data_IF_712809234865
#
_entry.id   IF_712809234865
#
_cell.length_a   1.000
_cell.length_b   1.000
_cell.length_c   1.000
_cell.angle_alpha   90.00
_cell.angle_beta   90.00
_cell.angle_gamma   90.00
#
_symmetry.space_group_name_H-M   'P 1'
#
loop_
_entity.id
_entity.type
_entity.pdbx_description
1 polymer ?
#
# COMPACT_ATOMS: atom_id res chain seq x y z
N UNK A 1 -62.58 9.14 -44.05
CA UNK A 1 -63.45 9.95 -42.69
C UNK A 1 -62.56 9.22 -41.50
N UNK A 2 -62.51 10.30 -40.76
CA UNK A 2 -62.32 10.16 -39.09
C UNK A 2 -61.29 9.24 -39.18
N UNK A 3 -59.99 9.74 -38.66
CA UNK A 3 -59.34 10.75 -37.59
C UNK A 3 -59.61 9.77 -36.03
N UNK A 4 -58.35 9.28 -35.35
CA UNK A 4 -58.21 10.39 -34.09
C UNK A 4 -57.06 9.97 -33.37
N UNK A 5 -56.19 10.78 -32.73
CA UNK A 5 -55.16 10.87 -32.13
C UNK A 5 -55.62 10.23 -30.96
N UNK A 6 -54.37 9.62 -30.26
CA UNK A 6 -53.99 9.68 -28.60
C UNK A 6 -52.76 10.00 -28.51
N UNK A 7 -52.13 11.27 -27.50
CA UNK A 7 -51.43 11.44 -26.89
C UNK A 7 -50.13 10.66 -26.00
N UNK A 8 -49.28 10.38 -26.49
CA UNK A 8 -48.40 9.87 -25.73
C UNK A 8 -47.57 11.35 -24.87
N UNK A 9 -48.09 11.05 -23.42
CA UNK A 9 -47.32 11.68 -22.52
C UNK A 9 -45.49 11.22 -22.06
N UNK A 10 -44.69 12.62 -22.03
CA UNK A 10 -43.15 11.73 -22.01
C UNK A 10 -43.38 12.73 -20.74
N UNK A 11 -42.79 11.22 -19.95
CA UNK A 11 -42.69 11.19 -18.40
C UNK A 11 -40.95 11.96 -18.78
N UNK A 12 -40.27 13.18 -18.33
CA UNK A 12 -39.17 13.72 -18.30
C UNK A 12 -38.67 12.67 -16.49
N UNK A 13 -38.18 11.59 -16.45
CA UNK A 13 -37.29 11.33 -15.50
C UNK A 13 -36.46 12.10 -15.54
N UNK A 14 -35.90 13.62 -14.52
CA UNK A 14 -34.78 13.92 -13.88
C UNK A 14 -34.42 13.07 -13.00
N UNK A 15 -33.21 12.34 -13.27
CA UNK A 15 -32.49 11.60 -12.70
C UNK A 15 -31.57 12.79 -11.83
N UNK A 16 -32.17 13.21 -10.13
CA UNK A 16 -31.57 13.72 -9.58
C UNK A 16 -30.33 12.64 -8.99
N UNK A 17 -29.16 12.66 -9.51
CA UNK A 17 -27.93 11.46 -9.43
C UNK A 17 -27.53 12.04 -8.26
N UNK A 18 -27.77 11.27 -6.99
CA UNK A 18 -27.39 11.35 -5.43
C UNK A 18 -26.29 11.67 -5.23
N UNK A 19 -25.35 12.03 -3.96
CA UNK A 19 -24.53 12.51 -3.83
C UNK A 19 -23.14 11.40 -3.89
N UNK A 20 -23.73 10.37 -4.41
CA UNK A 20 -22.88 9.29 -4.81
C UNK A 20 -22.25 9.07 -6.06
N UNK A 21 -22.99 9.74 -7.21
CA UNK A 21 -22.62 9.99 -8.59
C UNK A 21 -21.22 10.61 -8.95
N UNK A 22 -20.82 11.71 -8.12
CA UNK A 22 -19.88 12.50 -8.42
C UNK A 22 -18.76 12.42 -7.80
N UNK A 23 -18.04 11.74 -7.21
CA UNK A 23 -16.80 10.83 -6.98
C UNK A 23 -16.11 10.16 -7.58
N UNK A 24 -16.79 9.40 -8.11
CA UNK A 24 -16.08 8.11 -8.98
C UNK A 24 -15.29 8.28 -10.39
N UNK A 25 -14.90 9.36 -10.36
CA UNK A 25 -14.00 10.10 -11.91
C UNK A 25 -13.02 10.80 -12.04
N UNK A 26 -12.18 10.75 -10.30
CA UNK A 26 -10.92 11.23 -10.17
C UNK A 26 -9.73 10.00 -10.55
N UNK A 27 -9.39 9.96 -11.80
CA UNK A 27 -8.21 8.61 -11.14
C UNK A 27 -6.97 9.91 -11.06
N UNK A 28 -5.90 9.83 -10.16
CA UNK A 28 -4.57 10.30 -9.68
C UNK A 28 -3.88 10.77 -11.24
N UNK A 29 -3.46 11.70 -10.86
CA UNK A 29 -2.65 11.94 -12.24
C UNK A 29 -1.47 10.66 -12.01
N UNK A 30 -0.63 10.20 -12.76
CA UNK A 30 0.52 9.40 -13.09
C UNK A 30 1.36 9.68 -13.44
N UNK A 31 1.66 10.68 -14.39
CA UNK A 31 2.69 11.42 -14.84
C UNK A 31 2.77 12.87 -14.61
N UNK A 32 4.59 13.38 -14.86
CA UNK A 32 4.55 14.44 -14.47
C UNK A 32 5.61 15.05 -15.28
N UNK A 33 6.20 16.79 -15.56
CA UNK A 33 6.61 17.07 -16.37
C UNK A 33 7.38 18.51 -15.95
N UNK A 34 7.23 18.45 -14.60
CA UNK A 34 7.99 19.47 -13.69
C UNK A 34 9.59 19.08 -13.99
N UNK A 35 10.29 20.54 -13.52
CA UNK A 35 11.75 20.01 -13.22
C UNK A 35 11.86 19.18 -11.74
N UNK A 36 12.66 18.52 -12.05
CA UNK A 36 13.30 17.50 -11.21
C UNK A 36 14.02 18.44 -9.27
N UNK A 37 12.74 17.92 -8.54
CA UNK A 37 13.00 18.57 -7.55
C UNK A 37 12.86 17.99 -6.08
N UNK A 38 13.16 17.76 -5.29
CA UNK A 38 12.25 17.43 -4.04
C UNK A 38 12.00 18.42 -2.72
N UNK A 39 10.82 18.71 -2.92
CA UNK A 39 10.62 19.66 -2.48
C UNK A 39 10.60 19.55 -0.89
N UNK A 40 10.42 18.61 -0.49
CA UNK A 40 9.73 18.02 0.66
C UNK A 40 10.07 16.69 1.45
N UNK A 41 10.66 16.44 2.55
CA UNK A 41 10.52 15.05 3.03
C UNK A 41 10.30 15.13 4.67
N UNK A 42 9.14 14.41 4.65
CA UNK A 42 9.03 14.63 6.40
C UNK A 42 8.83 12.94 6.84
N UNK A 43 9.59 12.57 7.83
CA UNK A 43 9.18 11.31 8.67
C UNK A 43 8.05 11.69 9.73
N UNK A 44 7.13 10.51 9.49
CA UNK A 44 6.07 10.07 10.66
C UNK A 44 5.85 10.55 11.76
N UNK A 45 7.26 9.58 12.44
CA UNK A 45 7.77 9.68 13.66
C UNK A 45 9.14 9.69 13.92
N UNK A 46 9.58 10.79 14.68
CA UNK A 46 10.70 11.05 14.99
C UNK A 46 11.83 9.86 16.23
N UNK A 47 10.51 9.14 16.70
CA UNK A 47 11.12 8.15 17.55
C UNK A 47 9.56 7.03 17.27
N UNK A 48 10.59 5.75 17.38
CA UNK A 48 9.92 4.24 17.17
C UNK A 48 10.39 3.22 18.05
N UNK A 49 9.49 2.26 18.19
CA UNK A 49 10.09 0.89 18.75
C UNK A 49 10.93 0.09 17.88
N UNK A 50 11.70 -0.94 18.20
CA UNK A 50 12.52 -1.48 17.12
C UNK A 50 11.08 -2.60 16.76
N UNK A 51 11.35 -2.96 15.47
CA UNK A 51 10.06 -3.49 14.45
C UNK A 51 9.26 -2.87 14.26
N UNK A 52 8.91 -1.32 14.72
CA UNK A 52 8.16 -0.89 14.02
C UNK A 52 8.32 0.01 12.78
N UNK A 53 7.42 -0.06 11.77
CA UNK A 53 8.26 1.05 10.83
C UNK A 53 7.70 2.41 10.77
N UNK A 54 8.47 2.93 10.61
CA UNK A 54 8.37 4.18 10.33
C UNK A 54 8.18 4.39 8.45
N UNK A 55 7.06 5.67 7.88
CA UNK A 55 6.91 6.26 6.80
C UNK A 55 7.64 7.55 6.51
N UNK A 56 8.01 7.67 5.53
CA UNK A 56 8.85 9.15 4.91
C UNK A 56 7.89 9.74 3.55
N UNK A 57 7.26 10.48 4.23
CA UNK A 57 6.80 11.06 2.62
C UNK A 57 7.28 12.02 2.23
N UNK A 58 7.55 11.89 0.48
CA UNK A 58 8.47 12.68 -0.16
C UNK A 58 7.16 13.60 -1.17
N UNK A 59 7.35 14.61 -1.23
CA UNK A 59 6.78 15.71 -2.10
C UNK A 59 8.07 15.95 -3.57
N UNK A 60 8.33 14.98 -3.99
CA UNK A 60 8.85 15.58 -5.39
C UNK A 60 8.34 15.71 -7.00
N UNK A 61 8.85 16.33 -7.24
CA UNK A 61 8.57 16.88 -8.86
C UNK A 61 9.57 16.02 -9.68
N UNK A 62 9.23 15.52 -10.70
CA UNK A 62 10.28 14.91 -11.67
C UNK A 62 9.67 15.09 -13.07
N UNK A 63 9.97 14.65 -14.63
CA UNK A 63 9.62 14.13 -15.60
C UNK A 63 9.36 12.67 -16.07
N UNK A 64 8.38 12.16 -16.05
CA UNK A 64 7.65 11.04 -16.04
C UNK A 64 6.29 10.58 -16.70
N UNK A 65 6.56 9.42 -17.17
CA UNK A 65 4.97 9.45 -17.99
C UNK A 65 4.12 7.96 -16.98
N UNK A 66 4.94 7.70 -16.50
CA UNK A 66 4.77 6.63 -15.41
C UNK A 66 5.39 6.43 -14.15
N UNK A 67 4.87 7.02 -12.91
CA UNK A 67 5.86 7.03 -11.85
C UNK A 67 5.60 5.34 -11.10
N UNK A 68 5.81 4.30 -11.88
CA UNK A 68 6.12 2.95 -11.76
C UNK A 68 7.13 2.00 -12.81
N UNK A 69 7.86 3.41 -13.40
CA UNK A 69 8.52 2.85 -14.06
C UNK A 69 9.79 3.45 -13.99
N UNK A 70 10.91 2.48 -13.05
CA UNK A 70 11.87 2.78 -12.93
C UNK A 70 13.32 3.08 -13.46
N UNK A 71 13.23 3.18 -14.87
CA UNK A 71 13.50 3.56 -16.26
C UNK A 71 13.22 4.93 -16.24
N UNK A 72 12.15 5.25 -16.30
CA UNK A 72 11.27 7.22 -16.07
C UNK A 72 11.75 7.63 -14.96
N UNK A 73 11.81 7.05 -13.69
CA UNK A 73 11.65 8.01 -12.86
C UNK A 73 11.79 6.88 -11.57
N UNK A 74 12.60 7.21 -10.69
CA UNK A 74 13.24 6.60 -9.35
C UNK A 74 13.33 7.36 -8.05
N UNK A 75 12.54 7.07 -6.90
CA UNK A 75 12.61 7.86 -5.70
C UNK A 75 13.23 6.92 -4.66
N UNK A 76 14.39 6.79 -4.17
CA UNK A 76 15.18 6.11 -3.01
C UNK A 76 15.48 6.28 -1.92
N UNK A 77 15.35 5.80 -0.97
CA UNK A 77 16.08 6.06 0.18
C UNK A 77 17.75 5.62 0.42
N UNK A 78 18.37 6.46 0.70
CA UNK A 78 19.82 5.31 1.63
C UNK A 78 19.43 5.60 2.98
N UNK A 79 19.50 4.48 3.64
CA UNK A 79 19.53 4.49 5.42
C UNK A 79 20.83 4.04 5.76
N UNK A 80 20.99 4.76 6.57
CA UNK A 80 22.73 4.55 7.60
C UNK A 80 21.70 4.07 8.82
N UNK A 81 22.43 2.99 9.20
CA UNK A 81 22.16 2.31 10.20
C UNK A 81 22.93 2.48 11.86
N UNK A 82 22.29 2.48 12.67
CA UNK A 82 23.45 2.43 14.52
C UNK A 82 24.65 2.16 14.03
N UNK A 83 24.75 0.53 13.24
CA UNK A 83 26.03 -0.23 13.13
C UNK A 83 27.03 0.55 12.23
N UNK A 84 26.67 1.70 11.48
CA UNK A 84 27.55 2.18 9.90
C UNK A 84 26.96 1.63 9.19
N UNK A 85 26.24 0.52 9.00
CA UNK A 85 25.76 -0.08 7.64
C UNK A 85 24.50 0.65 6.99
N UNK A 86 24.39 0.65 5.51
CA UNK A 86 23.75 1.51 4.60
C UNK A 86 22.73 0.32 3.64
N UNK A 87 21.73 0.56 3.69
CA UNK A 87 20.88 0.19 3.30
C UNK A 87 19.67 0.86 2.37
N UNK A 88 19.67 0.41 0.75
CA UNK A 88 18.76 1.01 0.11
C UNK A 88 17.12 0.59 -0.08
N UNK A 89 16.48 2.14 0.07
CA UNK A 89 15.24 1.36 0.16
C UNK A 89 14.04 2.18 -1.01
N UNK A 90 13.78 1.45 -1.58
CA UNK A 90 12.99 1.90 -2.96
C UNK A 90 11.76 2.09 -2.20
N UNK A 91 11.39 4.11 -2.85
CA UNK A 91 10.14 4.62 -2.52
C UNK A 91 9.57 4.07 -3.50
N UNK A 92 7.87 4.31 -3.00
CA UNK A 92 6.58 3.79 -3.86
C UNK A 92 5.94 4.99 -4.09
N UNK A 93 4.74 5.17 -5.47
CA UNK A 93 4.20 6.01 -6.01
C UNK A 93 2.63 5.01 -4.84
N UNK A 94 2.38 6.85 -4.23
CA UNK A 94 1.17 6.30 -3.27
C UNK A 94 0.33 6.91 -3.50
N UNK A 95 -1.24 6.54 -3.21
CA UNK A 95 -2.16 7.55 -3.55
C UNK A 95 -3.41 7.43 -2.56
N UNK A 96 -3.16 8.52 -1.41
CA UNK A 96 -3.71 8.60 -0.51
C UNK A 96 -5.45 8.45 -1.03
N UNK A 97 -5.99 7.27 0.08
CA UNK A 97 -7.32 7.06 0.00
C UNK A 97 -8.31 6.74 1.29
N UNK A 98 -9.46 7.03 1.23
CA UNK A 98 -10.30 7.30 2.35
C UNK A 98 -11.54 5.84 2.20
N UNK A 99 -11.44 4.75 2.72
CA UNK A 99 -12.79 3.96 2.86
C UNK A 99 -13.70 4.35 3.24
N UNK A 100 -14.54 4.51 2.56
CA UNK A 100 -16.51 4.34 2.27
C UNK A 100 -16.90 2.80 2.82
N UNK A 101 -17.90 2.23 3.77
CA UNK A 101 -18.46 1.26 3.79
C UNK A 101 -20.09 1.46 3.97
N UNK A 102 -20.83 1.05 3.13
CA UNK A 102 -22.38 0.86 3.51
C UNK A 102 -22.07 -1.15 4.14
N UNK A 103 -23.63 -1.05 4.08
CA UNK A 103 -24.04 -2.26 4.65
C UNK A 103 -23.25 -3.60 3.72
N UNK A 104 -23.22 -3.50 1.92
CA UNK A 104 -23.48 -4.38 0.93
C UNK A 104 -21.90 -3.87 0.59
N UNK A 105 -21.37 -2.32 0.68
CA UNK A 105 -20.36 -2.14 -0.62
C UNK A 105 -19.32 -1.57 0.34
N UNK A 106 -18.03 -1.47 -0.41
CA UNK A 106 -16.80 -0.64 0.35
C UNK A 106 -16.53 -0.06 -1.19
N UNK A 107 -15.93 1.24 -0.90
CA UNK A 107 -15.88 2.40 -1.47
C UNK A 107 -14.56 2.94 -1.41
N UNK A 108 -13.63 2.69 -2.28
CA UNK A 108 -11.97 3.96 -2.33
C UNK A 108 -12.34 5.21 -2.67
N UNK A 109 -12.26 6.23 -2.07
CA UNK A 109 -11.74 7.31 -2.90
C UNK A 109 -10.81 8.16 -2.31
N UNK A 110 -10.09 8.75 -3.54
CA UNK A 110 -8.85 9.66 -3.24
C UNK A 110 -9.16 10.45 -1.75
N UNK A 111 -8.13 10.58 -1.14
CA UNK A 111 -8.31 11.19 0.18
C UNK A 111 -6.69 12.22 0.32
N UNK A 112 -6.54 13.02 -0.76
CA UNK A 112 -5.00 13.84 -0.79
C UNK A 112 -4.77 13.63 -2.21
N UNK A 113 -3.68 14.39 -2.47
CA UNK A 113 -2.70 14.37 -3.65
C UNK A 113 -1.57 13.10 -3.65
N UNK A 114 -1.40 12.76 -4.57
CA UNK A 114 -0.08 11.53 -5.19
C UNK A 114 1.06 12.24 -3.89
N UNK A 115 1.43 11.00 -3.64
CA UNK A 115 3.06 11.61 -3.03
C UNK A 115 4.04 9.96 -3.35
N UNK A 116 5.25 10.53 -2.94
CA UNK A 116 6.21 9.46 -2.55
C UNK A 116 6.23 8.86 -1.60
N UNK A 117 6.03 7.63 -0.96
CA UNK A 117 6.32 7.15 0.06
C UNK A 117 7.99 5.91 0.45
N UNK A 118 8.63 6.09 1.52
CA UNK A 118 9.20 5.00 1.98
C UNK A 118 9.30 4.44 3.31
N UNK A 119 8.61 3.22 3.07
CA UNK A 119 8.83 2.23 4.54
C UNK A 119 10.11 1.71 4.86
N UNK A 120 10.53 1.84 6.28
CA UNK A 120 12.00 1.28 6.83
C UNK A 120 11.42 0.91 7.99
N UNK A 121 11.69 -0.05 8.42
CA UNK A 121 11.57 -0.61 10.13
C UNK A 121 12.67 -0.86 10.45
N UNK A 122 13.41 -0.24 11.33
CA UNK A 122 14.34 -0.71 12.25
C UNK A 122 14.38 -1.70 13.29
N UNK A 123 15.37 -2.70 12.82
CA UNK A 123 16.02 -3.80 13.36
C UNK A 123 17.09 -4.22 14.76
N UNK A 124 17.56 -2.57 14.70
CA UNK A 124 18.36 -2.87 15.94
C UNK A 124 18.27 -1.35 16.43
N UNK A 125 18.15 -0.95 18.52
CA UNK A 125 18.03 0.23 18.65
C UNK A 125 18.94 1.37 18.27
N UNK A 126 18.43 2.68 18.03
CA UNK A 126 19.58 3.94 17.73
C UNK A 126 19.43 4.78 17.25
N UNK A 127 19.78 5.37 16.55
CA UNK A 127 19.87 7.00 15.59
C UNK A 127 20.11 6.46 14.30
N UNK A 128 18.95 6.49 13.70
CA UNK A 128 18.88 6.30 12.15
C UNK A 128 18.90 7.38 11.30
N UNK A 129 19.88 7.68 9.95
CA UNK A 129 19.51 8.89 9.25
C UNK A 129 18.92 8.51 7.74
N UNK A 130 17.76 9.13 7.19
CA UNK A 130 17.30 8.61 5.85
C UNK A 130 17.68 9.88 4.63
N UNK A 131 18.21 9.46 3.94
CA UNK A 131 18.84 10.23 2.37
C UNK A 131 18.03 9.69 1.79
N UNK A 132 16.76 10.96 1.21
CA UNK A 132 16.32 10.64 -0.06
C UNK A 132 17.16 10.96 -0.96
N UNK A 133 16.66 10.31 -2.43
CA UNK A 133 17.12 10.86 -3.90
C UNK A 133 16.38 10.52 -5.00
N UNK A 134 16.15 11.43 -5.52
CA UNK A 134 15.07 10.92 -7.08
C UNK A 134 15.35 11.21 -8.25
N UNK A 135 15.29 10.26 -9.54
CA UNK A 135 16.48 10.30 -10.53
C UNK A 135 14.95 9.94 -11.90
N UNK A 136 15.56 11.01 -12.55
CA UNK A 136 14.68 11.27 -13.88
C UNK A 136 15.63 11.36 -14.91
N UNK A 137 15.40 11.67 -16.27
CA UNK A 137 15.75 11.65 -17.40
C UNK A 137 16.92 13.24 -18.07
N UNK A 138 16.61 14.25 -16.43
CA UNK A 138 17.48 15.17 -16.90
C UNK A 138 18.10 15.30 -15.36
N UNK A 139 18.40 14.12 -14.67
CA UNK A 139 19.48 14.21 -13.72
C UNK A 139 18.81 13.77 -12.61
N UNK A 140 19.87 13.75 -10.82
CA UNK A 140 19.85 13.49 -9.64
C UNK A 140 19.35 14.19 -8.86
N UNK A 141 18.71 14.31 -7.76
CA UNK A 141 18.72 15.10 -6.99
C UNK A 141 18.62 14.37 -5.44
N UNK A 142 18.92 14.76 -4.20
CA UNK A 142 19.74 14.60 -3.18
C UNK A 142 19.00 15.32 -2.23
N UNK A 143 18.03 14.95 -1.36
CA UNK A 143 17.23 15.76 -0.49
C UNK A 143 18.19 15.95 1.32
N UNK A 144 18.81 16.91 2.02
CA UNK A 144 18.49 16.84 3.33
C UNK A 144 18.46 15.19 4.02
N UNK A 145 19.54 15.08 4.69
CA UNK A 145 19.08 13.94 5.85
C UNK A 145 17.97 14.09 6.72
N UNK A 146 16.86 13.33 6.84
CA UNK A 146 16.04 12.93 8.16
C UNK A 146 16.33 11.63 8.86
N UNK A 147 16.41 12.14 10.08
CA UNK A 147 16.60 11.46 11.25
C UNK A 147 15.50 10.90 12.11
N UNK A 148 15.52 9.96 12.58
CA UNK A 148 14.90 9.50 14.06
C UNK A 148 15.41 8.05 14.73
N UNK A 149 14.98 7.84 15.88
CA UNK A 149 15.51 6.88 16.91
C UNK A 149 14.94 5.77 17.02
N UNK A 150 15.60 4.49 16.90
CA UNK A 150 14.76 3.02 17.19
C UNK A 150 15.08 2.83 18.63
N UNK A 151 14.14 2.71 19.38
CA UNK A 151 13.96 2.22 21.19
C UNK A 151 14.00 0.75 20.60
N UNK A 152 14.85 -0.10 22.16
CA UNK A 152 14.16 -1.22 22.15
C UNK A 152 12.83 -1.82 22.60
N UNK A 153 12.38 -2.60 21.68
CA UNK A 153 10.79 -2.87 21.47
C UNK A 153 10.58 -4.22 22.22
N UNK A 154 9.71 -4.80 22.54
CA UNK A 154 9.50 -6.02 22.88
C UNK A 154 9.16 -7.10 21.93
N UNK A 155 9.29 -6.63 20.86
CA UNK A 155 8.74 -7.92 19.61
C UNK A 155 10.11 -8.41 19.49
N UNK A 156 9.46 -9.71 19.05
CA UNK A 156 10.19 -10.89 18.89
C UNK A 156 11.38 -10.73 17.39
N UNK A 157 10.77 -9.80 16.73
CA UNK A 157 11.39 -9.41 15.45
C UNK A 157 10.81 -10.37 14.13
N UNK A 158 11.58 -10.19 12.88
CA UNK A 158 11.37 -11.25 11.77
C UNK A 158 11.45 -12.61 11.78
N UNK A 159 10.82 -13.31 11.05
CA UNK A 159 11.29 -14.67 10.49
C UNK A 159 12.52 -14.73 10.25
N UNK A 160 13.88 -15.47 10.67
CA UNK A 160 14.94 -15.84 9.96
C UNK A 160 14.80 -17.62 9.99
N UNK A 161 15.44 -18.14 8.75
CA UNK A 161 15.68 -19.62 8.89
C UNK A 161 16.86 -19.56 10.16
N UNK A 162 16.71 -20.97 10.89
CA UNK A 162 17.49 -20.82 12.07
C UNK A 162 18.88 -21.15 11.96
N UNK A 163 19.62 -20.30 12.61
CA UNK A 163 21.05 -20.79 11.76
C UNK A 163 21.73 -22.01 12.36
N UNK A 164 21.58 -23.01 13.43
CA UNK A 164 21.77 -24.15 13.75
C UNK A 164 20.48 -25.12 13.45
N UNK A 165 19.72 -24.71 12.38
CA UNK A 165 18.66 -26.14 12.02
C UNK A 165 17.90 -25.35 10.72
N UNK A 166 18.51 -25.20 9.88
CA UNK A 166 18.46 -24.54 8.29
C UNK A 166 16.88 -25.37 8.08
N UNK A 167 16.37 -26.06 8.59
CA UNK A 167 15.00 -26.81 8.14
C UNK A 167 14.00 -26.21 9.30
N UNK A 168 14.29 -25.44 9.98
CA UNK A 168 13.41 -24.16 11.06
C UNK A 168 13.53 -22.94 10.85
N UNK A 169 12.37 -22.59 11.38
CA UNK A 169 12.56 -20.65 11.60
C UNK A 169 12.20 -20.53 13.26
N UNK A 170 13.55 -19.23 13.09
CA UNK A 170 13.47 -18.73 14.75
C UNK A 170 13.00 -17.09 14.30
N UNK A 171 12.85 -16.53 15.30
CA UNK A 171 12.37 -14.80 15.63
C UNK A 171 14.13 -14.17 15.55
N UNK A 172 13.97 -13.20 15.10
CA UNK A 172 15.21 -12.35 15.58
C UNK A 172 15.75 -12.60 17.05
N UNK A 173 14.84 -12.58 17.95
CA UNK A 173 15.11 -13.00 19.48
C UNK A 173 15.49 -14.02 19.71
N UNK A 174 15.60 -15.33 18.84
CA UNK A 174 16.43 -16.43 18.94
C UNK A 174 15.03 -17.27 19.13
N UNK A 175 13.93 -16.81 19.64
CA UNK A 175 12.75 -17.58 20.18
C UNK A 175 12.48 -19.01 18.42
N UNK A 176 12.05 -19.68 18.43
CA UNK A 176 11.22 -20.74 17.49
C UNK A 176 10.23 -20.29 17.11
N UNK A 177 10.07 -20.70 15.57
CA UNK A 177 8.97 -20.08 14.83
C UNK A 177 8.29 -21.47 14.07
N UNK A 178 7.21 -21.49 14.57
CA UNK A 178 6.20 -22.65 13.76
C UNK A 178 5.15 -22.06 13.30
N UNK A 179 5.11 -22.11 12.16
CA UNK A 179 3.60 -21.32 11.10
C UNK A 179 2.21 -22.45 11.47
N UNK A 180 1.44 -21.56 12.65
CA UNK A 180 -0.21 -22.06 12.75
C UNK A 180 -0.79 -20.97 11.88
N UNK A 181 -1.64 -21.38 10.39
CA UNK A 181 -2.26 -20.35 10.05
C UNK A 181 -3.16 -21.33 9.28
N UNK A 182 -3.46 -20.42 8.13
CA UNK A 182 -4.32 -20.52 6.91
C UNK A 182 -4.20 -19.72 5.53
N UNK A 183 -4.37 -20.43 4.56
CA UNK A 183 -4.85 -19.62 2.85
C UNK A 183 -6.07 -18.78 3.26
N UNK A 184 -5.59 -16.99 3.44
CA UNK A 184 -6.37 -15.82 2.98
C UNK A 184 -6.30 -15.52 1.27
N UNK A 185 -6.66 -16.34 0.53
CA UNK A 185 -6.66 -16.04 -1.25
C UNK A 185 -7.25 -15.05 -1.36
N UNK A 186 -8.99 -14.78 -1.02
CA UNK A 186 -10.02 -13.59 -1.53
C UNK A 186 -10.68 -13.93 -1.29
N UNK A 187 -11.75 -12.99 -0.92
CA UNK A 187 -12.73 -12.55 -0.23
C UNK A 187 -13.50 -12.53 -1.53
N UNK A 188 -14.60 -13.36 -1.63
CA UNK A 188 -16.02 -12.81 -2.37
C UNK A 188 -16.79 -11.84 -2.34
N UNK A 189 -16.58 -10.91 -1.16
CA UNK A 189 -18.04 -10.22 -0.59
C UNK A 189 -17.60 -8.74 -1.69
N UNK A 190 -18.37 -8.05 -1.09
CA UNK A 190 -18.13 -6.41 -1.74
C UNK A 190 -17.49 -5.56 -0.45
N UNK A 191 -17.31 -5.94 0.31
CA UNK A 191 -16.71 -5.48 1.54
C UNK A 191 -15.42 -6.28 2.37
N UNK A 192 -14.00 -6.56 0.85
CA UNK A 192 -13.53 -7.16 1.43
C UNK A 192 -12.38 -6.99 1.97
N UNK A 193 -11.93 -5.46 2.74
CA UNK A 193 -11.03 -4.69 3.86
C UNK A 193 -11.83 -5.39 5.15
N UNK A 194 -12.75 -5.80 5.27
CA UNK A 194 -13.76 -6.08 6.58
C UNK A 194 -13.93 -7.46 6.42
N UNK A 195 -14.02 -8.30 5.59
CA UNK A 195 -13.31 -9.75 5.72
C UNK A 195 -12.18 -9.99 6.08
N UNK A 196 -11.06 -9.64 5.63
CA UNK A 196 -9.87 -9.98 5.96
C UNK A 196 -9.40 -9.12 7.38
N UNK A 197 -9.90 -7.99 8.16
CA UNK A 197 -9.92 -7.96 9.03
C UNK A 197 -10.52 -8.78 10.47
N UNK A 198 -11.94 -9.11 9.85
CA UNK A 198 -12.55 -10.14 10.54
C UNK A 198 -12.13 -11.41 10.75
N UNK A 199 -11.18 -12.01 9.83
CA UNK A 199 -10.43 -13.42 9.60
C UNK A 199 -9.19 -13.11 10.55
N UNK A 200 -8.54 -12.48 10.00
CA UNK A 200 -7.17 -12.08 10.56
C UNK A 200 -7.17 -12.24 11.79
N UNK A 201 -7.90 -10.81 12.37
CA UNK A 201 -8.48 -10.93 13.77
C UNK A 201 -8.97 -12.43 14.63
N UNK A 202 -9.83 -13.46 13.98
CA UNK A 202 -10.24 -14.53 14.68
C UNK A 202 -8.92 -15.06 14.58
N UNK A 203 -8.29 -15.25 14.00
CA UNK A 203 -7.18 -16.53 13.81
C UNK A 203 -6.27 -16.08 14.61
N UNK A 204 -5.71 -14.99 14.59
CA UNK A 204 -5.08 -14.74 15.87
C UNK A 204 -5.36 -14.64 17.49
N UNK A 205 -6.61 -14.08 17.52
CA UNK A 205 -7.54 -14.36 18.86
C UNK A 205 -7.32 -16.48 18.89
N UNK A 206 -7.62 -16.99 18.14
CA UNK A 206 -7.32 -18.73 17.75
C UNK A 206 -6.01 -18.79 18.11
N UNK A 207 -5.13 -18.07 18.36
CA UNK A 207 -3.61 -18.69 18.60
C UNK A 207 -2.51 -18.43 16.75
N UNK A 208 -3.57 -18.67 15.33
CA UNK A 208 -2.64 -18.83 14.68
C UNK A 208 -1.90 -17.30 14.49
N UNK A 209 -0.67 -17.52 13.96
CA UNK A 209 0.34 -16.90 13.89
C UNK A 209 0.79 -16.15 12.80
N UNK A 210 0.49 -16.93 11.68
CA UNK A 210 0.88 -16.96 10.43
C UNK A 210 -0.23 -16.69 9.06
N UNK A 211 -0.32 -16.50 7.85
CA UNK A 211 -1.68 -16.49 7.19
C UNK A 211 -1.19 -16.33 5.52
N UNK A 212 -1.22 -17.13 4.63
CA UNK A 212 -1.13 -16.87 3.42
C UNK A 212 -1.82 -16.26 2.36
N UNK A 213 -1.30 -14.80 1.74
CA UNK A 213 -2.63 -14.02 1.51
C UNK A 213 -1.63 -13.78 -0.35
N UNK A 214 -2.57 -13.96 -1.34
CA UNK A 214 -2.63 -13.89 -2.61
C UNK A 214 -2.53 -12.86 -3.10
N UNK A 215 -1.70 -12.14 -4.02
CA UNK A 215 -1.35 -10.89 -4.33
C UNK A 215 -1.36 -10.81 -5.97
N UNK A 216 -0.89 -12.10 -6.32
CA UNK A 216 -0.97 -12.19 -7.82
C UNK A 216 -1.73 -11.70 -8.93
N UNK A 217 -3.29 -11.25 -8.51
CA UNK A 217 -4.02 -10.88 -9.56
C UNK A 217 -5.04 -9.33 -8.45
N UNK A 218 -4.47 -8.91 -7.67
CA UNK A 218 -4.14 -7.91 -6.71
C UNK A 218 -3.85 -6.44 -7.68
N UNK A 219 -2.55 -6.75 -7.71
CA UNK A 219 -1.87 -5.29 -8.01
C UNK A 219 -2.13 -5.18 -9.97
N UNK A 220 -2.24 -6.37 -10.29
CA UNK A 220 -1.74 -6.19 -11.75
C UNK A 220 -2.07 -7.35 -12.46
N UNK A 221 -3.29 -7.14 -12.84
CA UNK A 221 -4.42 -8.18 -13.32
C UNK A 221 -4.55 -8.19 -15.05
N UNK A 222 -4.80 -7.28 -15.29
CA UNK A 222 -5.58 -7.23 -16.83
C UNK A 222 -4.58 -6.53 -17.72
N UNK A 223 -4.73 -6.75 -18.82
CA UNK A 223 -3.79 -6.23 -20.17
C UNK A 223 -3.37 -4.89 -20.38
N UNK A 224 -5.18 -4.58 -20.47
CA UNK A 224 -5.25 -2.64 -20.31
C UNK A 224 -6.26 -2.28 -19.25
N UNK A 225 -6.41 -1.32 -18.84
CA UNK A 225 -7.40 -0.47 -18.27
C UNK A 225 -8.84 -1.38 -18.11
N UNK A 226 -9.07 -1.71 -16.95
CA UNK A 226 -10.14 -2.48 -16.81
C UNK A 226 -10.69 -1.93 -15.27
N UNK A 227 -11.80 -1.45 -15.32
CA UNK A 227 -12.41 -1.18 -13.98
C UNK A 227 -13.21 -2.04 -13.65
N UNK A 228 -13.50 -3.23 -12.28
CA UNK A 228 -13.98 -3.89 -11.56
C UNK A 228 -14.53 -3.67 -10.60
N UNK A 229 -16.00 -3.07 -10.48
CA UNK A 229 -16.37 -3.01 -9.49
C UNK A 229 -16.44 -3.69 -7.76
N UNK A 230 -15.10 -3.27 -6.93
CA UNK A 230 -15.17 -4.18 -5.53
C UNK A 230 -13.90 -4.85 -5.79
N UNK A 231 -13.16 -4.64 -6.79
CA UNK A 231 -12.36 -5.53 -7.07
C UNK A 231 -10.84 -4.81 -7.71
N UNK A 232 -10.90 -3.60 -7.92
CA UNK A 232 -9.88 -2.73 -7.87
C UNK A 232 -9.35 -2.30 -9.70
N UNK A 233 -9.40 -0.73 -9.48
CA UNK A 233 -9.46 -0.44 -10.42
C UNK A 233 -8.02 -0.60 -11.31
N UNK A 234 -8.02 -1.58 -12.49
CA UNK A 234 -6.19 -1.71 -13.49
C UNK A 234 -6.09 -1.11 -14.51
N UNK A 235 -5.00 -0.38 -14.27
CA UNK A 235 -4.47 0.53 -15.25
C UNK A 235 -3.54 -0.45 -16.64
N UNK A 236 -3.38 -1.37 -16.36
CA UNK A 236 -3.03 -2.22 -17.18
C UNK A 236 -1.65 -2.92 -17.09
N UNK A 237 -0.59 -3.29 -18.21
CA UNK A 237 1.11 -4.20 -17.53
C UNK A 237 1.70 -2.74 -17.17
N UNK A 238 2.55 -2.67 -16.15
CA UNK A 238 3.44 -1.59 -15.42
C UNK A 238 2.33 -0.71 -14.80
N UNK A 239 1.40 -0.78 -14.62
CA UNK A 239 0.50 0.41 -13.70
C UNK A 239 0.06 -0.14 -12.74
N UNK A 240 0.25 -0.06 -11.11
CA UNK A 240 -0.28 -0.98 -10.11
C UNK A 240 -1.56 0.10 -10.03
N UNK A 241 -2.77 -0.92 -9.35
CA UNK A 241 -3.86 -0.86 -9.11
C UNK A 241 -3.83 0.11 -7.32
N UNK A 242 -3.68 1.00 -7.21
CA UNK A 242 -3.53 2.00 -5.94
C UNK A 242 -4.58 1.72 -4.81
N UNK A 243 -6.15 1.18 -5.50
CA UNK A 243 -6.62 0.88 -4.28
C UNK A 243 -6.59 -0.46 -3.93
N UNK A 244 -5.96 -1.38 -4.63
CA UNK A 244 -5.61 -2.46 -4.05
C UNK A 244 -4.31 -2.66 -3.25
N UNK A 245 -3.68 -1.61 -3.56
CA UNK A 245 -2.58 -1.39 -3.19
C UNK A 245 -2.44 -1.00 -1.33
N UNK A 246 -3.46 -0.36 -1.70
CA UNK A 246 -3.83 0.42 0.04
C UNK A 246 -4.67 -0.38 0.69
N UNK A 247 -5.42 -1.38 0.04
CA UNK A 247 -6.40 -2.44 0.65
C UNK A 247 -5.40 -3.58 1.36
N UNK A 248 -3.97 -3.82 0.62
CA UNK A 248 -3.20 -4.99 0.98
C UNK A 248 -2.83 -3.97 2.77
N UNK A 249 -2.25 -2.85 2.23
CA UNK A 249 -1.63 -2.06 3.04
C UNK A 249 -2.92 -1.95 4.57
N UNK A 250 -4.15 -2.28 4.63
CA UNK A 250 -4.92 -2.57 5.57
C UNK A 250 -4.93 -4.13 6.01
N UNK A 251 -4.38 -4.95 5.19
CA UNK A 251 -4.23 -6.44 5.85
C UNK A 251 -3.06 -6.47 6.48
N UNK A 252 -1.85 -6.24 5.83
CA UNK A 252 -0.80 -5.83 6.65
C UNK A 252 -0.84 -5.06 8.05
N UNK A 253 -1.59 -4.25 8.31
CA UNK A 253 -1.90 -3.63 9.57
C UNK A 253 -2.62 -4.25 10.19
N UNK A 254 -3.79 -5.09 9.75
CA UNK A 254 -4.79 -5.50 10.48
C UNK A 254 -3.81 -7.11 11.15
N UNK A 255 -2.88 -7.79 10.09
CA UNK A 255 -2.26 -9.16 10.76
C UNK A 255 -1.35 -8.68 11.92
N UNK A 256 -0.41 -7.30 11.30
CA UNK A 256 0.43 -7.00 12.46
C UNK A 256 -0.10 -6.71 14.14
N UNK A 257 -1.09 -6.06 13.65
CA UNK A 257 -1.97 -6.06 14.89
C UNK A 257 -2.67 -6.95 15.53
N UNK A 258 -2.69 -8.32 15.17
CA UNK A 258 -3.21 -9.63 15.74
C UNK A 258 -2.23 -10.61 16.18
N UNK A 259 -0.76 -10.14 15.36
CA UNK A 259 0.23 -11.26 15.86
C UNK A 259 0.62 -12.24 14.63
N UNK A 260 -0.12 -12.00 13.40
CA UNK A 260 0.27 -12.71 12.38
C UNK A 260 0.70 -12.23 11.68
N UNK A 261 1.59 -13.16 10.91
CA UNK A 261 2.97 -12.85 9.72
C UNK A 261 2.01 -13.34 8.29
N UNK A 262 2.57 -12.34 7.46
CA UNK A 262 1.77 -12.68 6.23
C UNK A 262 3.44 -13.46 5.10
N UNK A 263 2.73 -13.91 4.53
CA UNK A 263 3.11 -14.87 3.39
C UNK A 263 2.57 -14.65 2.12
N UNK A 264 2.75 -13.34 1.18
CA UNK A 264 2.49 -12.83 0.21
C UNK A 264 2.73 -14.08 -1.06
N UNK A 265 1.73 -14.51 -1.86
CA UNK A 265 2.12 -15.42 -2.71
C UNK A 265 1.73 -14.24 -4.36
N UNK A 266 2.86 -14.52 -4.53
CA UNK A 266 3.14 -13.31 -6.06
C UNK A 266 3.03 -14.42 -7.32
N UNK A 267 3.63 -15.86 -7.46
CA UNK A 267 3.12 -16.66 -8.64
C UNK A 267 2.94 -17.76 -8.31
#
# INVERSE_FOLDING_TARGET
MRSTLHSLLAWSLVAVAGPWARAADQTAAIADNRPLAITRVAIDRARVSQYEPVEVTVQVAGTYGNPFAPEEFSCEATVSTPSGQTVVVPGFFYVPQRLETDADHERLLPDGAPDFRIRYTPVQPGDYQITVSATDRTGRVVAEPVGFAAQAGPGPGFVRVAPDASHYFALDDGSPFFCVGENLCWSSSRTPVQDYNEWVTRLGAAGGNWARLWIERGLEWMPAPTEMPGRGRFGGLGQYSQDNAWRVDQMVEAARRNGVRLMFCTW
#
